data_IF_505553749058
#
_entry.id   IF_505553749058
#
_cell.length_a   1.000
_cell.length_b   1.000
_cell.length_c   1.000
_cell.angle_alpha   90.00
_cell.angle_beta   90.00
_cell.angle_gamma   90.00
#
_symmetry.space_group_name_H-M   'P 1'
#
loop_
_entity.id
_entity.type
_entity.pdbx_description
1 polymer ?
#
# COMPACT_ATOMS: atom_id res chain seq x y z
N UNK A 1 -8.09 -10.26 -0.22
CA UNK A 1 -7.30 -10.40 -1.17
C UNK A 1 -5.48 -10.22 -0.76
N UNK A 2 -5.23 -10.36 -1.95
CA UNK A 2 -3.67 -10.09 -1.46
C UNK A 2 -2.88 -9.06 -1.96
N UNK A 3 -1.68 -8.30 -1.99
CA UNK A 3 -1.11 -7.48 -2.86
C UNK A 3 0.34 -7.26 -2.72
N UNK A 4 0.82 -7.01 -4.04
CA UNK A 4 2.64 -6.99 -3.55
C UNK A 4 3.13 -5.62 -3.75
N UNK A 5 3.88 -4.89 -2.76
CA UNK A 5 4.39 -3.79 -2.84
C UNK A 5 5.67 -3.68 -3.27
N UNK A 6 6.06 -2.60 -4.51
CA UNK A 6 7.44 -2.50 -4.69
C UNK A 6 7.91 -0.74 -4.61
N UNK A 7 9.10 -1.29 -4.57
CA UNK A 7 9.80 0.56 -4.84
C UNK A 7 9.97 0.80 -6.54
N UNK A 8 9.89 1.85 -6.76
CA UNK A 8 10.39 2.62 -8.25
C UNK A 8 11.77 1.32 -8.54
N UNK A 9 10.96 0.95 -9.61
CA UNK A 9 12.50 0.29 -10.55
C UNK A 9 12.90 -1.11 -9.40
N UNK A 10 12.53 -1.57 -8.90
CA UNK A 10 12.33 -2.71 -8.02
C UNK A 10 11.61 -3.72 -8.69
N UNK A 11 12.01 -5.00 -9.25
CA UNK A 11 11.61 -6.11 -9.69
C UNK A 11 11.12 -6.90 -8.59
N UNK A 12 11.44 -7.08 -7.33
CA UNK A 12 11.04 -8.02 -6.16
C UNK A 12 10.21 -7.12 -5.40
N UNK A 13 9.29 -7.59 -4.94
CA UNK A 13 8.27 -7.09 -4.29
C UNK A 13 8.83 -6.74 -2.86
N UNK A 14 8.89 -5.39 -2.20
CA UNK A 14 9.38 -5.12 -0.98
C UNK A 14 8.82 -5.50 0.57
N UNK A 15 7.28 -6.06 -0.01
CA UNK A 15 6.03 -6.06 0.93
C UNK A 15 5.01 -7.18 0.63
N UNK A 16 4.50 -8.37 0.93
CA UNK A 16 3.60 -8.99 0.28
C UNK A 16 2.31 -8.04 1.39
N UNK A 17 1.29 -7.74 0.77
CA UNK A 17 0.02 -7.73 1.52
C UNK A 17 -1.24 -8.51 1.78
N UNK A 18 -1.39 -8.78 3.12
CA UNK A 18 -2.43 -10.04 3.14
C UNK A 18 -3.87 -8.76 3.75
N UNK A 19 -5.37 -9.65 3.57
CA UNK A 19 -6.18 -8.65 4.14
C UNK A 19 -6.41 -7.50 3.72
N UNK A 20 -5.97 -7.58 2.44
CA UNK A 20 -5.99 -6.48 1.84
C UNK A 20 -7.87 -5.59 1.41
N UNK A 21 -7.83 -4.27 1.68
CA UNK A 21 -9.38 -4.16 1.32
C UNK A 21 -9.20 -2.77 0.46
N UNK A 22 -9.67 -2.48 -0.98
CA UNK A 22 -10.14 -1.34 -1.30
C UNK A 22 -10.81 -0.72 -1.04
N UNK A 23 -10.93 0.66 -0.60
CA UNK A 23 -11.71 1.27 -0.03
C UNK A 23 -11.72 3.03 -1.35
N UNK A 24 -12.87 3.08 -1.86
CA UNK A 24 -12.95 4.31 -2.43
C UNK A 24 -13.82 5.51 -1.96
N UNK A 25 -13.47 6.40 -1.38
CA UNK A 25 -14.14 7.80 -1.19
C UNK A 25 -14.87 8.59 -1.83
N UNK A 26 -16.04 8.64 -1.60
CA UNK A 26 -16.62 9.89 -2.66
C UNK A 26 -16.29 11.36 -2.27
N UNK A 27 -15.71 11.99 -3.27
CA UNK A 27 -15.00 13.16 -3.50
C UNK A 27 -15.62 14.47 -2.68
N UNK A 28 -15.23 15.10 -1.88
CA UNK A 28 -16.44 16.51 -1.13
C UNK A 28 -15.49 17.73 -1.26
N UNK A 29 -13.79 17.40 -1.14
CA UNK A 29 -13.25 18.50 -1.17
C UNK A 29 -11.93 18.51 -1.79
N UNK A 30 -11.15 17.60 -2.11
CA UNK A 30 -9.77 17.56 -2.48
C UNK A 30 -9.49 17.05 -3.74
N UNK A 31 -8.74 17.42 -4.52
CA UNK A 31 -8.48 16.84 -6.14
C UNK A 31 -8.65 15.72 -6.27
N UNK A 32 -8.88 14.76 -7.19
CA UNK A 32 -8.73 13.76 -7.73
C UNK A 32 -7.83 12.94 -7.70
N UNK A 33 -6.53 13.06 -7.50
CA UNK A 33 -5.81 12.21 -6.62
C UNK A 33 -5.86 11.78 -5.79
N UNK A 34 -7.03 11.00 -4.74
CA UNK A 34 -6.64 11.19 -3.37
C UNK A 34 -7.86 10.50 -2.81
N UNK A 35 -8.82 9.67 -3.69
CA UNK A 35 -9.77 8.75 -3.25
C UNK A 35 -9.76 7.37 -2.48
N UNK A 36 -8.36 6.73 -3.23
CA UNK A 36 -8.33 5.32 -2.87
C UNK A 36 -7.37 5.42 -1.78
N UNK A 37 -7.75 4.51 -0.96
CA UNK A 37 -7.19 3.91 0.13
C UNK A 37 -7.44 2.16 -0.07
N UNK A 38 -6.30 1.96 -0.03
CA UNK A 38 -5.76 0.22 0.43
C UNK A 38 -5.67 0.09 2.23
N UNK A 39 -6.46 -0.73 2.78
CA UNK A 39 -5.97 -1.11 3.67
C UNK A 39 -5.29 -2.47 3.84
N UNK A 40 -4.29 -2.62 4.66
CA UNK A 40 -4.07 -3.98 4.36
C UNK A 40 -3.31 -4.48 6.31
N UNK A 41 -3.21 -5.90 6.10
CA UNK A 41 -2.13 -6.51 6.94
C UNK A 41 -1.04 -6.96 6.54
N UNK A 42 0.05 -7.36 7.05
CA UNK A 42 1.49 -7.55 6.86
C UNK A 42 2.10 -8.43 7.68
N UNK A 43 2.32 -9.89 7.78
CA UNK A 43 3.63 -10.37 8.84
C UNK A 43 4.58 -9.63 8.94
N UNK A 44 5.30 -9.00 7.64
CA UNK A 44 6.42 -8.39 7.78
C UNK A 44 6.29 -7.12 6.19
N UNK A 45 6.00 -5.46 7.06
CA UNK A 45 6.48 -4.85 6.03
C UNK A 45 7.63 -4.29 5.78
N UNK A 46 8.37 -5.41 6.00
CA UNK A 46 9.86 -5.29 5.21
C UNK A 46 10.00 -6.46 4.89
N UNK A 47 9.71 -6.68 3.36
CA UNK A 47 10.33 -8.22 2.73
C UNK A 47 11.82 -7.73 2.99
N UNK A 48 12.64 -8.47 3.78
CA UNK A 48 14.23 -8.56 4.14
C UNK A 48 14.66 -6.79 4.78
N UNK A 49 15.86 -6.27 3.80
CA UNK A 49 16.65 -5.45 4.35
C UNK A 49 16.26 -3.88 4.52
N UNK A 50 15.14 -3.62 3.76
CA UNK A 50 14.28 -2.21 3.72
C UNK A 50 13.44 -1.82 4.49
N UNK A 51 13.79 -1.31 5.27
CA UNK A 51 12.61 -0.31 6.47
C UNK A 51 11.39 0.54 5.05
N UNK A 52 10.35 0.07 4.83
CA UNK A 52 9.05 -0.04 3.85
C UNK A 52 8.86 1.96 4.73
N UNK A 53 8.61 1.88 5.85
CA UNK A 53 8.34 3.34 6.66
C UNK A 53 9.69 4.00 6.44
N UNK A 54 10.65 4.19 6.05
CA UNK A 54 11.52 4.99 5.95
C UNK A 54 11.58 5.61 5.02
N UNK A 55 10.86 5.00 3.97
CA UNK A 55 10.51 5.86 2.45
C UNK A 55 9.26 5.84 2.23
N UNK A 56 8.20 6.42 3.04
CA UNK A 56 6.55 6.23 3.34
C UNK A 56 6.49 7.88 2.47
N UNK A 57 7.21 8.46 2.59
CA UNK A 57 7.16 10.00 1.70
C UNK A 57 7.64 9.57 0.06
N UNK A 58 7.81 8.30 -0.22
CA UNK A 58 8.40 7.70 -1.62
C UNK A 58 7.33 6.86 -2.40
N UNK A 59 6.95 7.37 -3.81
CA UNK A 59 6.09 6.37 -4.52
C UNK A 59 6.33 5.37 -4.37
N UNK A 60 5.35 4.33 -4.55
CA UNK A 60 5.52 2.47 -4.26
C UNK A 60 4.49 2.35 -5.31
N UNK A 61 4.96 1.18 -6.14
CA UNK A 61 3.66 0.66 -6.91
C UNK A 61 3.11 -0.21 -5.95
N UNK A 62 2.02 -0.86 -6.38
CA UNK A 62 0.97 -1.73 -5.32
C UNK A 62 0.26 -2.48 -6.85
N UNK A 63 0.03 -3.94 -6.65
CA UNK A 63 0.39 -4.86 -7.51
C UNK A 63 -1.33 -5.57 -6.88
N UNK A 64 -2.25 -5.87 -7.08
CA UNK A 64 -3.53 -6.57 -6.66
C UNK A 64 -3.34 -7.71 -7.17
N UNK A 65 -3.96 -9.21 -6.55
CA UNK A 65 -3.90 -10.03 -6.91
C UNK A 65 -5.04 -10.08 -7.80
N UNK A 66 -5.99 -9.11 -8.14
CA UNK A 66 -7.23 -9.15 -9.14
C UNK A 66 -6.67 -8.38 -10.23
N UNK A 67 -5.32 -8.45 -10.72
CA UNK A 67 -4.51 -7.78 -11.68
C UNK A 67 -4.45 -6.37 -11.61
N UNK A 68 -5.32 -5.66 -11.00
CA UNK A 68 -5.27 -4.11 -10.80
C UNK A 68 -3.58 -3.61 -10.28
N UNK A 69 -3.36 -2.40 -10.72
CA UNK A 69 -2.05 -1.59 -10.09
C UNK A 69 -2.19 -0.57 -9.97
N UNK A 70 -1.27 0.17 -9.32
CA UNK A 70 -1.17 1.81 -9.19
C UNK A 70 -0.10 2.17 -8.50
N UNK A 71 0.16 3.72 -8.48
CA UNK A 71 0.88 3.91 -7.43
C UNK A 71 0.55 4.46 -6.20
N UNK A 72 1.45 4.20 -5.09
CA UNK A 72 0.97 4.69 -4.10
C UNK A 72 2.07 5.27 -3.29
N UNK A 73 1.35 6.14 -1.82
CA UNK A 73 2.22 6.36 -0.80
C UNK A 73 2.16 5.45 0.63
N UNK A 74 2.43 5.33 1.30
CA UNK A 74 2.53 4.70 2.63
C UNK A 74 1.85 6.04 3.65
N UNK A 75 1.08 5.99 3.59
CA UNK A 75 0.02 6.78 4.72
C UNK A 75 0.45 6.99 6.40
N UNK A 76 0.33 5.36 6.47
CA UNK A 76 0.46 4.57 8.15
C UNK A 76 0.30 3.70 8.13
N UNK A 77 0.91 3.11 9.26
CA UNK A 77 1.63 2.13 9.80
C UNK A 77 1.70 1.79 10.86
N UNK A 78 1.34 0.64 11.81
CA UNK A 78 1.16 0.39 12.72
C UNK A 78 1.34 -1.26 13.08
N UNK A 79 1.23 -1.68 14.73
CA UNK A 79 1.25 -2.93 14.91
C UNK A 79 0.38 -3.50 15.50
N UNK A 80 -0.24 -4.27 15.21
CA UNK A 80 -1.68 -5.13 16.17
C UNK A 80 -1.40 -6.10 17.42
N UNK A 81 -1.83 -6.44 17.85
CA UNK A 81 -2.03 -7.09 19.03
C UNK A 81 -1.46 -8.28 18.72
N UNK A 82 -1.55 -8.69 17.51
CA UNK A 82 -0.91 -10.13 17.62
C UNK A 82 0.83 -10.23 16.50
N UNK A 83 1.07 -8.32 16.38
CA UNK A 83 2.01 -8.43 15.78
C UNK A 83 2.70 -8.34 14.27
N UNK A 84 1.35 -8.48 13.41
CA UNK A 84 1.31 -8.09 12.45
C UNK A 84 1.57 -6.16 11.90
N UNK A 85 2.19 -5.98 10.89
CA UNK A 85 1.71 -4.49 10.32
C UNK A 85 0.58 -4.47 9.91
N UNK A 86 -0.13 -3.27 10.39
CA UNK A 86 -1.39 -3.26 9.67
C UNK A 86 -1.07 -1.34 9.29
N UNK A 87 -1.77 -1.03 8.04
CA UNK A 87 -1.76 0.48 7.52
C UNK A 87 -2.65 0.87 6.62
N UNK A 88 -2.11 1.80 5.87
CA UNK A 88 -2.84 2.28 4.93
C UNK A 88 -2.02 2.45 3.59
N UNK A 89 -2.20 2.63 2.67
CA UNK A 89 -1.64 3.08 1.06
C UNK A 89 -2.60 4.24 1.39
N UNK A 90 -2.19 5.22 0.27
CA UNK A 90 -2.92 5.97 -0.61
C UNK A 90 -2.89 5.95 -1.73
N UNK A 91 -3.53 5.65 -2.63
CA UNK A 91 -3.36 5.49 -4.11
C UNK A 91 -3.10 6.39 -4.31
N UNK A 92 -2.47 7.54 -5.45
CA UNK A 92 -2.06 8.62 -6.06
C UNK A 92 -2.67 8.52 -7.74
N UNK A 93 -3.75 8.67 -7.54
CA UNK A 93 -4.55 8.61 -8.63
C UNK A 93 -5.43 7.44 -8.84
N UNK A 94 -5.63 6.57 -9.86
CA UNK A 94 -6.89 5.05 -9.88
C UNK A 94 -5.91 4.03 -10.19
N UNK A 95 -6.81 3.03 -9.37
CA UNK A 95 -5.97 1.64 -10.31
C UNK A 95 -6.22 1.54 -11.62
N UNK A 96 -5.15 1.00 -12.12
CA UNK A 96 -5.51 0.14 -13.34
C UNK A 96 -5.24 -0.73 -13.68
#
# INVERSE_FOLDING_TARGET
MKAMLYFDHTDQPVSVLDDVKVVEFQSTNHGDASHVRIFYTTKALNATKTMTELHRDRRLTVKLDDGRSGNALLQHSSIDLQGNAVGVLRVLGSLS
#
